data_IF_879056985276
#
_entry.id   IF_879056985276
#
_cell.length_a   1.000
_cell.length_b   1.000
_cell.length_c   1.000
_cell.angle_alpha   90.00
_cell.angle_beta   90.00
_cell.angle_gamma   90.00
#
_symmetry.space_group_name_H-M   'P 1'
#
loop_
_entity.id
_entity.type
_entity.pdbx_description
1 polymer ?
#
# COMPACT_ATOMS: atom_id res chain seq x y z
N UNK A 1 -3.23 17.10 11.36
CA UNK A 1 -3.14 17.41 9.96
C UNK A 1 -3.01 16.26 9.27
N UNK A 2 -1.74 16.24 8.82
CA UNK A 2 -1.23 14.81 8.01
C UNK A 2 -1.75 13.51 8.04
N UNK A 3 -1.50 13.15 9.60
CA UNK A 3 -2.91 11.88 9.68
C UNK A 3 -3.98 12.19 9.16
N UNK A 4 -4.61 13.10 8.76
CA UNK A 4 -6.25 13.35 7.88
C UNK A 4 -5.93 13.19 7.04
N UNK A 5 -4.89 13.98 6.34
CA UNK A 5 -4.88 14.13 4.95
C UNK A 5 -4.67 12.34 4.20
N UNK A 6 -3.40 12.08 4.94
CA UNK A 6 -3.10 10.57 5.23
C UNK A 6 -4.04 9.94 5.19
N UNK A 7 -5.91 9.89 5.92
CA UNK A 7 -6.36 8.78 6.25
C UNK A 7 -6.85 7.86 5.19
N UNK A 8 -6.57 8.04 4.12
CA UNK A 8 -7.46 7.07 2.92
C UNK A 8 -6.39 5.75 3.10
N UNK A 9 -4.88 6.00 2.90
CA UNK A 9 -4.27 4.92 3.76
C UNK A 9 -4.70 3.71 4.74
N UNK A 10 -5.55 4.08 5.84
CA UNK A 10 -6.04 3.04 6.26
C UNK A 10 -7.14 2.90 6.33
N UNK A 11 -7.95 2.91 4.86
CA UNK A 11 -9.25 2.53 4.75
C UNK A 11 -9.07 0.54 4.04
N UNK A 12 -9.78 0.13 3.75
CA UNK A 12 -9.85 -1.54 2.95
C UNK A 12 -9.17 -1.20 1.42
N UNK A 13 -8.27 -2.04 1.25
CA UNK A 13 -7.75 -2.41 0.27
C UNK A 13 -8.08 -1.83 -0.89
N UNK A 14 -9.62 -1.71 -1.86
CA UNK A 14 -10.33 -1.52 -2.20
C UNK A 14 -10.38 0.13 -2.32
N UNK A 15 -10.74 0.90 -1.47
CA UNK A 15 -10.41 2.25 -1.14
C UNK A 15 -8.90 2.77 -1.41
N UNK A 16 -8.18 1.96 -1.17
CA UNK A 16 -7.00 2.25 -1.32
C UNK A 16 -6.43 2.40 -2.67
N UNK A 17 -7.14 1.47 -3.69
CA UNK A 17 -6.83 1.42 -4.71
C UNK A 17 -7.92 2.16 -5.92
N UNK A 18 -8.54 2.69 -5.33
CA UNK A 18 -9.59 3.54 -6.05
C UNK A 18 -8.91 5.22 -5.56
N UNK A 19 -8.17 5.74 -4.82
CA UNK A 19 -7.58 6.53 -4.60
C UNK A 19 -6.13 7.15 -5.32
N UNK A 20 -5.56 5.31 -5.13
CA UNK A 20 -4.50 5.77 -6.09
C UNK A 20 -4.73 5.41 -7.44
N UNK A 21 -5.98 5.02 -7.67
CA UNK A 21 -6.14 5.03 -9.16
C UNK A 21 -6.47 6.69 -9.90
N UNK A 22 -7.34 7.53 -9.21
CA UNK A 22 -7.70 8.84 -9.26
C UNK A 22 -6.49 9.95 -8.87
N UNK A 23 -5.44 9.91 -8.10
CA UNK A 23 -3.86 10.45 -8.29
C UNK A 23 -3.47 9.98 -9.37
N UNK A 24 -3.32 8.84 -9.95
CA UNK A 24 -2.17 8.81 -10.89
C UNK A 24 -2.97 9.19 -12.06
N UNK A 25 -4.20 8.99 -11.84
CA UNK A 25 -4.96 9.77 -13.56
C UNK A 25 -4.90 11.64 -13.08
N UNK A 26 -4.27 12.44 -12.27
CA UNK A 26 -4.17 13.04 -12.04
C UNK A 26 -2.62 14.18 -11.89
N UNK A 27 -1.46 12.56 -11.94
CA UNK A 27 -0.47 13.03 -12.09
C UNK A 27 0.14 12.51 -13.62
N UNK A 28 -0.59 12.10 -14.39
CA UNK A 28 -0.36 11.94 -15.68
C UNK A 28 -1.22 12.28 -16.59
N UNK A 29 -1.83 13.40 -15.97
CA UNK A 29 -2.36 14.22 -16.95
C UNK A 29 -1.60 15.38 -16.36
N UNK A 30 -0.88 15.60 -15.69
CA UNK A 30 -0.08 17.01 -15.28
C UNK A 30 0.92 16.66 -16.33
N UNK A 31 2.33 15.42 -16.22
CA UNK A 31 2.68 15.05 -16.94
C UNK A 31 2.51 14.80 -18.27
N UNK A 32 1.93 14.46 -18.81
CA UNK A 32 0.96 14.93 -20.75
C UNK A 32 1.11 15.89 -21.11
N UNK A 33 0.80 17.12 -19.80
CA UNK A 33 1.22 18.74 -19.99
C UNK A 33 2.20 18.86 -20.25
N UNK A 34 3.15 18.80 -18.62
CA UNK A 34 4.42 19.08 -19.26
C UNK A 34 5.48 18.43 -20.12
N UNK A 35 4.81 16.74 -20.66
CA UNK A 35 5.73 17.08 -22.24
C UNK A 35 5.50 17.64 -23.31
N UNK A 36 3.80 17.95 -23.45
CA UNK A 36 3.47 18.66 -24.50
C UNK A 36 4.53 20.45 -24.25
N UNK A 37 4.54 20.74 -23.33
CA UNK A 37 5.59 21.64 -23.08
C UNK A 37 7.06 21.59 -22.99
N UNK A 38 7.57 20.58 -23.63
CA UNK A 38 8.52 20.12 -23.61
C UNK A 38 9.69 19.99 -22.60
N UNK A 39 8.96 19.73 -21.32
CA UNK A 39 9.10 19.54 -20.34
C UNK A 39 9.84 17.66 -20.25
N UNK A 40 10.32 17.32 -19.15
CA UNK A 40 10.26 16.11 -19.15
C UNK A 40 9.57 15.47 -17.57
N UNK A 41 9.01 14.83 -17.39
CA UNK A 41 8.12 15.06 -16.24
C UNK A 41 8.77 13.90 -15.42
N UNK A 42 8.18 13.96 -13.88
CA UNK A 42 8.83 13.10 -13.24
C UNK A 42 8.24 12.04 -13.37
N UNK A 43 9.55 11.07 -12.99
CA UNK A 43 8.97 9.19 -13.11
C UNK A 43 7.72 8.97 -12.58
N UNK A 44 6.54 9.01 -11.27
CA UNK A 44 5.21 9.02 -10.83
C UNK A 44 4.40 9.89 -12.01
N UNK A 45 4.50 10.35 -12.66
CA UNK A 45 3.91 11.68 -13.24
C UNK A 45 3.89 10.93 -15.25
N UNK A 46 4.83 10.18 -15.45
CA UNK A 46 5.22 9.94 -16.85
C UNK A 46 4.05 8.14 -16.85
N UNK A 47 3.09 8.26 -17.37
CA UNK A 47 2.18 7.27 -17.60
C UNK A 47 3.01 5.84 -18.06
N UNK A 48 4.36 6.40 -19.35
CA UNK A 48 4.97 4.99 -19.57
C UNK A 48 6.21 4.41 -19.19
N UNK A 49 6.24 5.03 -17.38
CA UNK A 49 7.24 4.29 -17.39
C UNK A 49 6.90 4.14 -15.43
N UNK A 50 5.54 4.96 -14.99
CA UNK A 50 5.32 4.56 -13.59
C UNK A 50 4.73 3.33 -13.22
N UNK A 51 5.95 2.55 -12.41
CA UNK A 51 5.78 1.53 -11.78
C UNK A 51 4.72 1.93 -10.50
N UNK A 52 3.10 1.91 -10.56
CA UNK A 52 2.19 2.23 -9.79
C UNK A 52 2.79 1.65 -8.76
N UNK A 53 2.36 0.18 -8.87
CA UNK A 53 2.58 -0.43 -7.13
C UNK A 53 3.94 -0.56 -6.21
N UNK A 54 5.28 -0.16 -6.92
CA UNK A 54 6.27 0.43 -6.43
C UNK A 54 6.48 1.50 -5.84
N UNK A 55 5.81 2.79 -6.54
CA UNK A 55 5.86 3.76 -5.84
C UNK A 55 5.26 4.03 -5.01
N UNK A 56 3.76 3.32 -4.81
CA UNK A 56 3.26 3.21 -3.75
C UNK A 56 3.67 2.21 -2.38
N UNK A 57 4.40 1.39 -2.98
CA UNK A 57 5.60 0.82 -1.50
C UNK A 57 6.53 1.66 -1.22
N UNK A 58 6.87 2.77 -1.60
CA UNK A 58 8.06 3.93 -1.44
C UNK A 58 7.55 4.46 -0.82
N UNK A 59 6.61 5.31 -1.04
CA UNK A 59 5.58 6.08 -0.60
C UNK A 59 4.79 5.65 0.71
N UNK A 60 4.19 4.64 0.96
CA UNK A 60 3.50 4.35 2.17
C UNK A 60 5.02 3.88 3.23
N UNK A 61 6.36 3.05 2.61
CA UNK A 61 7.16 3.35 3.39
C UNK A 61 7.94 4.29 4.11
N UNK A 62 8.04 5.21 3.07
CA UNK A 62 8.79 6.67 3.73
C UNK A 62 8.23 7.51 4.03
N UNK A 63 6.46 7.71 3.50
CA UNK A 63 6.00 9.16 4.51
C UNK A 63 5.12 8.27 5.30
N UNK A 64 3.64 7.70 4.94
CA UNK A 64 2.45 6.85 5.18
C UNK A 64 2.84 5.94 7.13
N UNK A 65 3.64 5.26 6.70
CA UNK A 65 3.67 4.57 7.81
C UNK A 65 4.38 5.09 9.33
N UNK A 66 6.02 5.99 8.57
CA UNK A 66 6.56 6.67 9.49
C UNK A 66 5.40 7.91 10.14
N UNK A 67 4.50 8.12 9.77
CA UNK A 67 3.27 9.81 10.07
C UNK A 67 2.63 8.99 11.03
N UNK A 68 1.88 7.68 10.67
CA UNK A 68 1.20 6.95 11.35
C UNK A 68 1.75 6.06 12.51
N UNK A 69 2.84 5.53 13.01
CA UNK A 69 3.98 5.28 13.58
C UNK A 69 4.39 6.16 14.33
N UNK A 70 4.50 7.44 14.41
CA UNK A 70 4.58 8.55 14.98
C UNK A 70 3.53 8.73 16.03
N UNK A 71 2.23 9.05 15.35
CA UNK A 71 0.80 8.55 16.12
C UNK A 71 0.85 8.05 16.91
N UNK A 72 1.25 6.67 16.22
CA UNK A 72 0.76 5.14 17.46
C UNK A 72 1.89 5.40 18.64
N UNK A 73 3.05 5.78 18.64
CA UNK A 73 4.16 5.70 19.44
C UNK A 73 3.63 6.90 20.34
N UNK A 74 2.62 7.83 19.98
CA UNK A 74 2.51 8.75 20.31
C UNK A 74 1.17 8.74 21.59
N UNK A 75 0.21 7.76 20.72
CA UNK A 75 -0.99 7.81 21.55
C UNK A 75 -0.54 6.38 22.68
N UNK A 76 0.49 5.59 22.23
CA UNK A 76 0.97 4.66 23.01
C UNK A 76 1.20 4.92 24.26
N UNK A 77 2.54 6.17 24.23
CA UNK A 77 2.89 6.71 25.44
C UNK A 77 1.35 7.62 26.12
N UNK A 78 0.57 8.12 25.39
CA UNK A 78 -0.68 8.76 26.03
C UNK A 78 -1.91 7.49 26.19
N UNK A 79 -1.89 6.12 25.87
CA UNK A 79 -2.62 5.41 26.15
C UNK A 79 -3.47 5.16 26.71
N UNK A 80 -3.63 6.46 27.86
CA UNK A 80 -4.64 6.31 28.41
C UNK A 80 -6.32 6.83 27.94
N UNK A 81 -5.49 8.00 26.94
CA UNK A 81 -6.61 8.75 25.90
C UNK A 81 -7.39 8.02 24.99
N UNK A 82 -6.70 7.03 24.06
CA UNK A 82 -7.19 6.82 22.97
C UNK A 82 -6.63 5.62 21.89
N UNK A 83 -7.39 4.31 22.80
CA UNK A 83 -7.03 3.07 22.33
C UNK A 83 -7.29 2.60 20.84
N UNK A 84 -7.92 3.52 20.50
CA UNK A 84 -8.37 3.36 18.81
C UNK A 84 -7.66 3.24 17.65
N UNK A 85 -6.50 4.15 18.39
CA UNK A 85 -5.29 4.47 17.37
C UNK A 85 -4.50 2.81 16.89
N UNK A 86 -4.66 1.87 17.14
CA UNK A 86 -4.03 0.53 16.85
C UNK A 86 -4.85 0.28 15.70
N UNK A 87 -6.12 0.11 15.71
CA UNK A 87 -6.73 -0.35 14.78
C UNK A 87 -6.15 0.35 13.26
N UNK A 88 -6.26 1.36 13.13
CA UNK A 88 -5.56 2.36 11.83
C UNK A 88 -3.91 2.06 11.27
N UNK A 89 -3.46 1.69 12.55
CA UNK A 89 -1.74 1.52 12.28
C UNK A 89 -1.61 0.23 11.46
N UNK A 90 -2.98 -0.86 12.19
CA UNK A 90 -2.65 -2.03 11.90
C UNK A 90 -3.17 -1.81 9.92
N UNK A 91 -4.23 -1.45 10.17
CA UNK A 91 -5.09 -0.86 8.69
C UNK A 91 -3.87 -0.89 7.73
N UNK A 92 -3.12 0.17 8.13
CA UNK A 92 -2.12 0.91 6.88
C UNK A 92 -1.05 -0.18 6.92
N UNK A 93 -0.90 -1.51 7.67
CA UNK A 93 0.42 -2.19 7.51
C UNK A 93 -0.48 -3.07 6.71
N UNK A 94 -1.88 -3.15 7.02
CA UNK A 94 -2.16 -4.68 6.14
C UNK A 94 -2.11 -3.78 4.34
N UNK A 95 -2.72 -2.45 4.21
CA UNK A 95 -2.70 -2.39 2.80
C UNK A 95 -1.38 -2.17 2.23
N UNK A 96 -0.17 -2.00 2.90
CA UNK A 96 0.96 -2.26 2.61
C UNK A 96 1.90 -3.63 2.38
N UNK A 97 1.30 -4.69 3.13
CA UNK A 97 1.23 -6.15 2.40
C UNK A 97 0.22 -6.41 1.16
N UNK A 98 -0.89 -5.36 1.30
CA UNK A 98 -1.98 -5.84 -0.22
C UNK A 98 -1.03 -5.45 -1.51
N UNK A 99 -0.39 -3.50 -1.50
CA UNK A 99 0.36 -3.32 -2.77
C UNK A 99 1.45 -4.19 -2.75
N UNK A 100 2.62 -5.05 -1.02
CA UNK A 100 3.60 -5.91 -1.86
C UNK A 100 3.29 -7.13 -2.36
N UNK A 101 1.82 -7.74 -2.01
CA UNK A 101 1.82 -9.02 -2.89
C UNK A 101 1.21 -8.30 -4.31
N UNK A 102 0.41 -7.39 -4.49
CA UNK A 102 -0.12 -6.83 -5.73
C UNK A 102 1.55 -6.86 -6.80
N UNK A 103 2.15 -5.91 -6.13
CA UNK A 103 3.56 -6.04 -7.13
C UNK A 103 4.10 -7.46 -7.09
N UNK A 104 4.26 -8.43 -6.32
CA UNK A 104 4.63 -10.09 -7.03
C UNK A 104 3.52 -10.44 -7.42
N UNK A 105 2.61 -10.52 -7.92
CA UNK A 105 1.93 -10.84 -8.15
C UNK A 105 2.15 -10.24 -10.01
N UNK A 106 1.98 -9.25 -10.48
CA UNK A 106 2.07 -8.60 -11.69
C UNK A 106 3.75 -8.71 -11.84
N UNK A 107 4.53 -8.65 -10.93
CA UNK A 107 6.15 -9.39 -11.36
C UNK A 107 5.75 -11.52 -12.05
N UNK A 108 5.28 -12.00 -11.17
CA UNK A 108 4.87 -13.18 -11.46
C UNK A 108 4.05 -13.68 -12.92
N UNK A 109 3.30 -12.42 -13.58
CA UNK A 109 2.39 -12.63 -14.10
C UNK A 109 3.01 -11.72 -15.77
N UNK A 110 4.36 -11.24 -15.18
CA UNK A 110 4.82 -10.51 -16.62
C UNK A 110 4.39 -9.26 -16.68
N UNK A 111 3.60 -8.52 -16.19
CA UNK A 111 2.48 -7.84 -16.89
C UNK A 111 3.02 -6.25 -16.10
N UNK A 112 4.40 -6.12 -15.45
CA UNK A 112 4.25 -5.01 -15.11
C UNK A 112 4.82 -3.60 -15.91
N UNK A 113 4.75 -3.82 -16.74
CA UNK A 113 5.36 -2.42 -17.80
C UNK A 113 4.15 -2.49 -18.64
N UNK A 114 2.89 -3.14 -19.20
CA UNK A 114 2.13 -2.73 -19.94
C UNK A 114 0.71 -2.47 -20.06
N UNK A 115 0.22 -2.51 -17.91
CA UNK A 115 -0.88 -2.07 -17.86
C UNK A 115 -1.07 -0.50 -17.69
N UNK A 116 -1.86 -0.20 -18.01
CA UNK A 116 -2.48 1.32 -17.50
C UNK A 116 -2.94 0.84 -16.45
N UNK A 117 -4.15 2.09 -16.28
CA UNK A 117 -4.27 1.98 -14.45
C UNK A 117 -5.74 1.12 -14.71
N UNK A 118 -5.99 0.10 -15.63
CA UNK A 118 -7.27 -0.54 -15.33
C UNK A 118 -6.81 -1.77 -14.69
N UNK A 119 -6.20 -2.72 -14.16
CA UNK A 119 -5.61 -3.51 -13.54
C UNK A 119 -6.44 -3.27 -11.84
N UNK A 120 -6.09 -1.52 -11.61
CA UNK A 120 -6.50 -1.27 -10.28
C UNK A 120 -7.83 -1.85 -10.09
N UNK A 121 -8.56 -1.95 -11.49
CA UNK A 121 -10.30 -2.22 -10.95
C UNK A 121 -10.90 -3.18 -11.04
N UNK A 122 -9.65 -4.59 -11.35
CA UNK A 122 -9.81 -6.24 -11.25
C UNK A 122 -10.20 -6.42 -10.01
N UNK A 123 -11.29 -6.97 -9.55
CA UNK A 123 -12.09 -7.44 -8.77
C UNK A 123 -11.22 -9.13 -8.45
N UNK A 124 -10.96 -9.85 -9.57
CA UNK A 124 -10.37 -10.89 -9.58
C UNK A 124 -8.96 -10.90 -8.89
N UNK A 125 -8.11 -10.07 -9.38
CA UNK A 125 -6.84 -9.64 -8.82
C UNK A 125 -6.99 -9.16 -7.22
N UNK A 126 -7.96 -8.32 -7.33
CA UNK A 126 -8.26 -8.14 -5.69
C UNK A 126 -8.09 -9.41 -5.23
N UNK A 127 -9.23 -10.06 -4.78
CA UNK A 127 -9.15 -11.57 -4.17
C UNK A 127 -8.21 -11.87 -4.13
N UNK A 128 -6.97 -12.23 -5.13
CA UNK A 128 -6.18 -13.09 -5.18
C UNK A 128 -4.63 -12.17 -4.20
N UNK A 129 -4.71 -11.21 -4.26
CA UNK A 129 -3.66 -10.58 -3.65
C UNK A 129 -4.73 -10.41 -2.09
N UNK A 130 -5.64 -10.52 -1.66
CA UNK A 130 -6.27 -10.46 0.08
C UNK A 130 -6.08 -12.04 0.17
N UNK A 131 -6.11 -12.83 -0.39
CA UNK A 131 -5.83 -14.25 -0.39
C UNK A 131 -4.31 -14.77 -0.40
N UNK A 132 -3.38 -14.17 -0.93
CA UNK A 132 -1.87 -13.84 -0.95
C UNK A 132 -1.78 -13.23 0.60
N UNK A 133 -2.26 -12.29 0.55
CA UNK A 133 -1.95 -11.81 2.19
C UNK A 133 -2.59 -12.76 3.39
N UNK A 134 -3.64 -13.34 2.83
CA UNK A 134 -4.31 -14.67 3.89
C UNK A 134 -3.49 -15.54 4.55
N UNK A 135 -3.37 -16.17 3.33
CA UNK A 135 -2.06 -17.37 3.14
C UNK A 135 -0.42 -17.20 4.17
N UNK A 136 -0.07 -15.79 3.85
CA UNK A 136 1.24 -15.02 4.45
C UNK A 136 1.13 -15.26 5.79
N UNK A 137 0.16 -14.78 6.99
CA UNK A 137 -0.47 -14.36 7.47
C UNK A 137 -1.03 -16.03 8.77
N UNK A 138 -1.45 -16.79 7.77
CA UNK A 138 -1.33 -18.03 8.17
C UNK A 138 -0.34 -19.24 8.42
N UNK A 139 0.99 -19.21 7.31
CA UNK A 139 2.61 -19.38 7.67
C UNK A 139 3.04 -18.77 8.71
N UNK A 140 2.79 -17.18 8.99
CA UNK A 140 3.49 -16.86 9.79
C UNK A 140 2.79 -16.96 11.18
N UNK A 141 1.85 -17.29 11.60
CA UNK A 141 1.12 -17.87 12.56
C UNK A 141 1.45 -19.29 13.04
N UNK A 142 1.57 -20.06 11.85
CA UNK A 142 1.63 -21.42 12.15
C UNK A 142 3.39 -21.70 12.74
N UNK A 143 4.03 -20.98 12.11
CA UNK A 143 5.67 -21.05 12.36
C UNK A 143 5.83 -20.61 14.08
N UNK A 144 5.10 -19.44 14.34
CA UNK A 144 5.11 -18.85 15.98
C UNK A 144 4.81 -20.19 16.60
N UNK A 145 3.54 -20.59 16.56
CA UNK A 145 3.49 -21.49 17.45
C UNK A 145 3.95 -22.79 17.08
N UNK A 146 4.96 -23.10 16.21
CA UNK A 146 6.12 -24.31 16.12
C UNK A 146 7.43 -23.66 16.75
N UNK A 147 7.73 -22.63 17.12
CA UNK A 147 9.04 -21.98 17.23
C UNK A 147 8.56 -21.68 19.22
N UNK A 148 7.29 -21.46 19.34
CA UNK A 148 6.85 -21.37 20.85
C UNK A 148 7.06 -22.79 21.35
N UNK A 149 6.29 -24.14 20.60
CA UNK A 149 6.48 -25.24 21.36
C UNK A 149 7.70 -25.79 21.49
N UNK A 150 8.63 -25.14 20.38
CA UNK A 150 10.00 -25.77 20.15
C UNK A 150 11.00 -25.35 21.51
N UNK A 151 10.24 -23.96 22.06
CA UNK A 151 11.16 -23.31 23.13
C UNK A 151 10.59 -23.73 24.68
N UNK A 152 9.38 -24.60 24.62
CA UNK A 152 8.90 -25.49 25.69
C UNK A 152 9.37 -26.62 25.87
N UNK A 153 10.48 -27.36 24.93
CA UNK A 153 10.40 -28.48 25.55
C UNK A 153 12.49 -28.52 25.51
#
# INVERSE_FOLDING_TARGET
MTSSDLSDQSKDFRNSKAIAENIYKEFFSQGDLEKQMGASPMEMMDRDRAAVPKIQLDFMDTVALPVFECVFTFNRMVAKLVPEGTSTFEAITLNRQCWAALDEILVEQGERSVLGLDYLRDDDLEKQVLERVRQKKKKKQHKVCRLVFELLI
#
